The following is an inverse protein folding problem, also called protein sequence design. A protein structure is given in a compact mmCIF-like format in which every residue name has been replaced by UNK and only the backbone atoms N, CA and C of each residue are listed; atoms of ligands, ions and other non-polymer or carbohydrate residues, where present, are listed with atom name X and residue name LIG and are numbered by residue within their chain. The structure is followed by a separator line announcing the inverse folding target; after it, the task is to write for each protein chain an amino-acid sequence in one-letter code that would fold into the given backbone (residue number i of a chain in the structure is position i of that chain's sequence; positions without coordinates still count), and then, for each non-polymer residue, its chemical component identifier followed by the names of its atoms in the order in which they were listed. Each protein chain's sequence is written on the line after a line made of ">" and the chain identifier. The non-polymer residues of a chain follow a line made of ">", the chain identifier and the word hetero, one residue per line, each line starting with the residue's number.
data_IF_827533008630
#
_entry.id   IF_827533008630
#
_cell.length_a   1.000
_cell.length_b   1.000
_cell.length_c   1.000
_cell.angle_alpha   90.00
_cell.angle_beta   90.00
_cell.angle_gamma   90.00
#
_symmetry.space_group_name_H-M   'P 1'
#
loop_
_entity.id
_entity.type
_entity.pdbx_description
1 polymer ?
#
# COMPACT_ATOMS: atom_id res chain seq x y z
N UNK A 1 -15.88 11.75 -68.64
CA UNK A 1 -15.97 10.69 -67.78
C UNK A 1 -15.44 9.72 -67.46
N UNK A 2 -14.91 9.19 -66.17
CA UNK A 2 -14.02 8.89 -65.46
C UNK A 2 -14.58 7.21 -65.63
N UNK A 3 -13.98 6.39 -66.04
CA UNK A 3 -14.62 4.94 -66.77
C UNK A 3 -14.48 4.61 -65.69
N UNK A 4 -13.35 4.54 -64.38
CA UNK A 4 -12.91 3.63 -63.29
C UNK A 4 -14.03 3.96 -61.97
N UNK A 5 -14.74 5.51 -61.89
CA UNK A 5 -16.05 5.52 -61.28
C UNK A 5 -17.39 4.79 -61.43
N UNK A 6 -17.11 4.86 -62.69
CA UNK A 6 -18.33 4.53 -63.19
C UNK A 6 -18.58 2.76 -63.12
N UNK A 7 -17.36 2.21 -63.45
CA UNK A 7 -17.30 0.75 -62.98
C UNK A 7 -17.90 0.42 -61.51
N UNK A 8 -17.13 1.56 -60.89
CA UNK A 8 -16.95 0.75 -59.12
C UNK A 8 -18.67 1.32 -59.00
N UNK A 9 -19.34 2.63 -58.86
CA UNK A 9 -20.78 2.80 -59.49
C UNK A 9 -21.41 1.16 -59.64
N UNK A 10 -21.43 0.75 -60.89
CA UNK A 10 -21.98 -0.56 -61.43
C UNK A 10 -21.91 -1.53 -60.15
N UNK A 11 -20.57 -2.10 -59.54
CA UNK A 11 -20.26 -2.65 -58.95
C UNK A 11 -21.12 -2.64 -57.83
N UNK A 12 -21.48 -1.06 -57.33
CA UNK A 12 -21.84 -0.99 -55.72
C UNK A 12 -22.99 -1.38 -56.19
N UNK A 13 -23.83 -1.09 -57.27
CA UNK A 13 -24.88 -1.66 -57.77
C UNK A 13 -25.42 -2.57 -57.72
N UNK A 14 -24.54 -3.28 -57.96
CA UNK A 14 -25.12 -4.71 -58.28
C UNK A 14 -24.63 -5.56 -56.77
N UNK A 15 -23.81 -5.02 -56.10
CA UNK A 15 -24.00 -5.55 -54.67
C UNK A 15 -24.80 -5.36 -53.49
N UNK A 16 -25.68 -3.78 -54.11
CA UNK A 16 -26.81 -4.11 -53.08
C UNK A 16 -27.97 -4.54 -53.58
N UNK A 17 -27.77 -4.93 -54.98
CA UNK A 17 -29.27 -5.78 -55.34
C UNK A 17 -28.85 -7.16 -54.41
N UNK A 18 -27.78 -7.79 -54.89
CA UNK A 18 -27.05 -9.04 -54.42
C UNK A 18 -27.44 -9.25 -53.22
N UNK A 19 -27.08 -7.96 -51.68
CA UNK A 19 -27.66 -7.81 -50.84
C UNK A 19 -29.07 -8.06 -50.49
N UNK A 20 -29.75 -7.43 -51.48
CA UNK A 20 -31.39 -7.04 -51.29
C UNK A 20 -31.92 -8.68 -51.40
N UNK A 21 -31.50 -9.48 -52.83
CA UNK A 21 -31.67 -10.83 -52.82
C UNK A 21 -31.82 -11.81 -51.56
N UNK A 22 -30.37 -11.68 -50.94
CA UNK A 22 -30.06 -13.07 -50.19
C UNK A 22 -30.92 -12.66 -48.83
N UNK A 23 -31.24 -11.38 -48.37
CA UNK A 23 -32.05 -10.82 -47.49
C UNK A 23 -33.41 -11.04 -47.44
N UNK A 24 -34.01 -11.06 -48.79
CA UNK A 24 -35.14 -11.80 -49.47
C UNK A 24 -35.49 -13.04 -49.18
N UNK A 25 -33.87 -13.92 -49.84
CA UNK A 25 -34.47 -15.56 -49.51
C UNK A 25 -34.28 -15.73 -48.35
N UNK A 26 -33.66 -15.03 -47.25
CA UNK A 26 -33.54 -15.25 -46.03
C UNK A 26 -34.51 -15.24 -45.00
N UNK A 27 -35.81 -13.71 -45.36
CA UNK A 27 -36.63 -14.01 -44.90
C UNK A 27 -37.65 -14.59 -45.68
N UNK A 28 -38.05 -15.26 -46.49
CA UNK A 28 -38.70 -16.25 -47.17
C UNK A 28 -38.75 -17.59 -46.49
N UNK A 29 -37.49 -17.85 -46.06
CA UNK A 29 -36.69 -19.65 -45.43
C UNK A 29 -37.27 -19.18 -44.06
N UNK A 30 -37.15 -17.83 -43.16
CA UNK A 30 -37.55 -18.12 -42.22
C UNK A 30 -39.29 -17.86 -42.22
N UNK A 31 -39.96 -17.45 -42.89
CA UNK A 31 -41.62 -16.89 -42.90
C UNK A 31 -41.59 -18.80 -43.78
N UNK A 32 -40.97 -19.37 -44.22
CA UNK A 32 -41.60 -20.60 -44.34
C UNK A 32 -41.34 -21.85 -43.36
N UNK A 33 -40.19 -21.30 -42.77
CA UNK A 33 -40.23 -21.84 -40.92
C UNK A 33 -41.01 -21.81 -39.94
N UNK A 34 -41.45 -20.35 -40.14
CA UNK A 34 -42.64 -20.23 -39.37
C UNK A 34 -43.99 -20.79 -39.46
N UNK A 35 -44.19 -20.75 -40.60
CA UNK A 35 -45.27 -21.14 -41.04
C UNK A 35 -45.65 -23.24 -40.53
N UNK A 36 -44.26 -23.76 -40.93
CA UNK A 36 -44.24 -25.18 -41.25
C UNK A 36 -44.30 -25.05 -38.86
N UNK A 37 -44.20 -24.19 -38.35
CA UNK A 37 -43.50 -24.14 -36.68
C UNK A 37 -44.82 -23.93 -36.26
N UNK A 38 -46.09 -23.37 -36.95
CA UNK A 38 -47.28 -22.76 -36.49
C UNK A 38 -48.04 -23.66 -37.12
N UNK A 39 -48.22 -24.62 -38.32
CA UNK A 39 -48.76 -25.42 -38.52
C UNK A 39 -48.83 -27.02 -37.63
N UNK A 40 -47.85 -27.29 -37.17
CA UNK A 40 -47.72 -27.90 -35.87
C UNK A 40 -48.15 -27.33 -34.42
N UNK A 41 -48.92 -28.11 -33.90
CA UNK A 41 -49.23 -28.22 -32.44
C UNK A 41 -48.25 -28.27 -31.48
N UNK A 42 -47.53 -29.11 -31.12
CA UNK A 42 -45.98 -28.94 -30.58
C UNK A 42 -45.17 -28.29 -30.46
N UNK A 43 -45.29 -27.40 -29.56
CA UNK A 43 -44.20 -26.10 -28.92
C UNK A 43 -42.82 -26.34 -28.75
N UNK A 44 -42.80 -28.06 -28.26
CA UNK A 44 -41.73 -28.93 -27.53
C UNK A 44 -40.92 -29.10 -28.80
N UNK A 45 -39.34 -28.72 -28.77
CA UNK A 45 -38.74 -29.16 -30.23
C UNK A 45 -38.44 -30.67 -29.99
N UNK A 46 -38.98 -31.16 -31.44
CA UNK A 46 -38.42 -32.86 -31.75
C UNK A 46 -37.44 -32.48 -31.54
N UNK A 47 -37.24 -33.92 -30.85
CA UNK A 47 -35.14 -34.84 -31.13
C UNK A 47 -35.06 -34.49 -32.18
N UNK A 48 -33.74 -34.55 -32.12
CA UNK A 48 -33.03 -34.31 -33.91
C UNK A 48 -32.85 -35.59 -34.53
N UNK A 49 -33.04 -35.75 -35.37
CA UNK A 49 -33.41 -37.05 -36.18
C UNK A 49 -31.56 -37.35 -37.05
N UNK A 50 -31.13 -38.41 -35.97
CA UNK A 50 -29.59 -38.23 -36.82
C UNK A 50 -29.44 -38.66 -38.35
N UNK A 51 -30.20 -39.25 -39.09
CA UNK A 51 -30.26 -39.73 -40.30
C UNK A 51 -30.74 -38.74 -41.27
N UNK A 52 -31.60 -38.08 -40.78
CA UNK A 52 -32.11 -37.07 -41.56
C UNK A 52 -30.72 -35.70 -41.55
N UNK A 53 -30.34 -35.45 -40.63
CA UNK A 53 -29.08 -34.53 -40.85
C UNK A 53 -27.80 -34.92 -40.86
N UNK A 54 -27.75 -36.43 -41.10
CA UNK A 54 -26.47 -36.96 -42.17
C UNK A 54 -26.75 -36.81 -43.70
N UNK A 55 -28.05 -36.94 -43.86
CA UNK A 55 -28.49 -36.47 -45.34
C UNK A 55 -28.46 -35.32 -45.82
N UNK A 56 -28.73 -34.35 -44.97
CA UNK A 56 -28.72 -32.90 -44.80
C UNK A 56 -26.76 -32.42 -45.25
N UNK A 57 -26.03 -32.94 -44.88
CA UNK A 57 -24.64 -33.03 -44.54
C UNK A 57 -24.19 -33.24 -46.31
N UNK A 58 -24.72 -34.18 -47.01
CA UNK A 58 -24.95 -34.26 -48.31
C UNK A 58 -24.11 -33.56 -49.23
N UNK A 59 -26.11 -32.42 -49.07
CA UNK A 59 -26.09 -31.56 -50.27
C UNK A 59 -25.95 -29.97 -49.76
N UNK A 60 -25.45 -29.02 -50.27
CA UNK A 60 -25.12 -27.92 -49.92
C UNK A 60 -26.53 -27.36 -50.59
N UNK A 61 -27.54 -26.40 -50.12
CA UNK A 61 -28.69 -25.60 -49.89
C UNK A 61 -28.44 -24.30 -51.11
N UNK A 62 -27.49 -23.90 -50.66
CA UNK A 62 -27.64 -22.34 -51.41
C UNK A 62 -26.22 -22.07 -52.20
N UNK A 63 -26.25 -21.83 -53.64
CA UNK A 63 -25.32 -22.26 -54.31
C UNK A 63 -25.64 -20.53 -55.47
N UNK A 64 -24.25 -20.38 -55.25
CA UNK A 64 -24.13 -18.89 -55.82
C UNK A 64 -24.29 -18.85 -57.30
N UNK A 65 -25.12 -17.92 -57.55
CA UNK A 65 -25.37 -16.87 -59.00
C UNK A 65 -23.64 -16.81 -59.29
N UNK A 66 -23.54 -16.72 -60.92
CA UNK A 66 -22.50 -16.24 -61.55
C UNK A 66 -22.17 -14.75 -61.27
N UNK A 67 -23.31 -13.52 -60.71
CA UNK A 67 -23.23 -12.47 -60.73
C UNK A 67 -22.78 -12.01 -59.33
N UNK A 68 -23.25 -13.23 -58.71
CA UNK A 68 -22.79 -12.99 -56.71
C UNK A 68 -21.48 -12.67 -56.98
N UNK A 69 -21.08 -11.10 -56.17
CA UNK A 69 -19.98 -10.70 -55.48
C UNK A 69 -19.16 -11.70 -54.25
N UNK A 70 -20.39 -12.44 -53.99
CA UNK A 70 -19.60 -12.93 -52.55
C UNK A 70 -18.51 -13.44 -52.56
N UNK A 71 -17.53 -14.11 -53.42
CA UNK A 71 -15.82 -14.71 -53.19
C UNK A 71 -15.04 -12.64 -52.81
N UNK A 72 -15.48 -12.19 -53.34
CA UNK A 72 -15.01 -10.85 -53.23
C UNK A 72 -15.25 -10.21 -51.87
N UNK A 73 -16.41 -10.28 -51.84
CA UNK A 73 -16.98 -9.41 -50.31
C UNK A 73 -16.04 -10.39 -49.43
N UNK A 74 -16.39 -11.42 -49.39
CA UNK A 74 -16.01 -12.30 -48.13
C UNK A 74 -14.47 -12.25 -48.47
N UNK A 75 -13.29 -12.62 -49.17
CA UNK A 75 -11.74 -12.34 -49.08
C UNK A 75 -11.44 -10.79 -48.80
N UNK A 76 -12.36 -9.82 -49.16
CA UNK A 76 -12.02 -8.37 -49.13
C UNK A 76 -12.17 -8.10 -47.24
N UNK A 77 -13.08 -8.61 -47.27
CA UNK A 77 -13.80 -8.82 -45.41
C UNK A 77 -13.04 -8.68 -44.77
N UNK A 78 -12.43 -10.13 -45.05
CA UNK A 78 -11.62 -11.13 -44.12
C UNK A 78 -10.23 -10.77 -43.97
N UNK A 79 -9.93 -10.52 -45.17
CA UNK A 79 -8.65 -9.97 -45.31
C UNK A 79 -8.34 -8.54 -44.72
N UNK A 80 -9.22 -7.80 -45.10
CA UNK A 80 -9.07 -6.32 -44.31
C UNK A 80 -8.98 -6.32 -42.94
N UNK A 81 -9.94 -7.03 -41.97
CA UNK A 81 -9.69 -7.19 -40.72
C UNK A 81 -8.95 -8.24 -40.12
N UNK A 82 -8.49 -9.08 -41.06
CA UNK A 82 -7.30 -9.66 -40.35
C UNK A 82 -6.41 -8.84 -40.55
N UNK A 83 -5.72 -8.12 -41.42
CA UNK A 83 -4.41 -7.20 -41.40
C UNK A 83 -4.85 -6.11 -40.62
N UNK A 84 -5.77 -5.67 -40.02
CA UNK A 84 -5.96 -4.55 -39.27
C UNK A 84 -6.12 -5.24 -37.45
N UNK A 85 -6.99 -6.28 -36.92
CA UNK A 85 -6.82 -7.27 -35.96
C UNK A 85 -5.18 -7.47 -35.65
N UNK A 86 -4.50 -7.69 -36.99
CA UNK A 86 -2.89 -8.38 -36.85
C UNK A 86 -2.39 -7.29 -36.67
N UNK A 87 -2.50 -6.10 -36.56
CA UNK A 87 -1.73 -4.80 -36.20
C UNK A 87 -2.11 -4.31 -34.87
N UNK A 88 -3.56 -4.16 -34.83
CA UNK A 88 -3.65 -4.03 -33.28
C UNK A 88 -2.93 -5.14 -32.29
N UNK A 89 -3.34 -6.28 -32.69
CA UNK A 89 -2.11 -7.64 -31.78
C UNK A 89 -1.07 -7.02 -31.47
N UNK A 90 0.04 -6.84 -32.66
CA UNK A 90 0.82 -6.65 -32.34
C UNK A 90 1.63 -5.48 -31.37
N UNK A 91 0.43 -4.09 -32.05
CA UNK A 91 0.71 -3.37 -30.72
C UNK A 91 0.67 -3.53 -29.31
N UNK A 92 -0.48 -4.65 -28.94
CA UNK A 92 -0.96 -4.95 -27.70
C UNK A 92 0.07 -5.65 -27.21
N UNK A 93 1.18 -6.68 -27.76
CA UNK A 93 2.23 -7.59 -27.39
C UNK A 93 3.44 -6.58 -26.96
N UNK A 94 3.36 -6.06 -27.98
CA UNK A 94 4.78 -5.04 -28.00
C UNK A 94 4.73 -4.24 -26.60
N UNK A 95 3.59 -3.91 -26.34
CA UNK A 95 3.33 -2.63 -24.90
C UNK A 95 3.60 -3.59 -24.09
N UNK A 96 3.11 -5.19 -24.02
CA UNK A 96 3.04 -6.24 -23.06
C UNK A 96 4.46 -6.83 -22.59
N UNK A 97 5.52 -6.98 -24.11
CA UNK A 97 6.61 -7.13 -24.20
C UNK A 97 7.69 -6.15 -23.43
N UNK A 98 7.14 -4.79 -23.53
CA UNK A 98 8.10 -3.58 -22.86
C UNK A 98 8.13 -3.55 -20.82
N UNK A 99 6.69 -4.03 -20.92
CA UNK A 99 6.45 -3.81 -19.29
C UNK A 99 7.29 -4.97 -18.81
N UNK A 100 6.86 -6.15 -19.27
CA UNK A 100 7.51 -7.65 -18.88
C UNK A 100 9.39 -7.36 -18.95
N UNK A 101 9.80 -6.91 -19.74
CA UNK A 101 11.53 -6.23 -19.66
C UNK A 101 11.48 -5.93 -18.62
N UNK A 102 10.69 -4.76 -18.16
CA UNK A 102 10.99 -3.73 -17.11
C UNK A 102 10.87 -4.57 -16.06
N UNK A 103 9.89 -5.08 -15.81
CA UNK A 103 10.00 -6.33 -15.12
C UNK A 103 10.54 -7.55 -14.80
N UNK A 104 11.34 -8.09 -15.33
CA UNK A 104 12.39 -8.96 -15.60
C UNK A 104 13.73 -7.99 -14.76
N UNK A 105 13.99 -6.77 -15.25
CA UNK A 105 14.86 -6.24 -14.84
C UNK A 105 14.88 -5.93 -12.93
N UNK A 106 13.99 -5.23 -13.12
CA UNK A 106 13.32 -4.94 -11.38
C UNK A 106 13.26 -5.90 -10.50
N UNK A 107 12.78 -7.25 -11.26
CA UNK A 107 12.55 -8.48 -10.61
C UNK A 107 14.51 -9.17 -10.54
N UNK A 108 15.19 -9.09 -11.43
CA UNK A 108 16.56 -9.31 -11.39
C UNK A 108 17.44 -8.66 -10.47
N UNK A 109 16.97 -7.04 -10.08
CA UNK A 109 17.85 -6.19 -8.93
C UNK A 109 17.60 -6.87 -7.82
N UNK A 110 15.80 -7.13 -7.18
CA UNK A 110 15.57 -7.40 -6.16
C UNK A 110 16.45 -9.23 -5.46
N UNK A 111 16.21 -10.03 -6.71
CA UNK A 111 16.86 -11.20 -6.18
C UNK A 111 18.14 -10.83 -6.60
N UNK A 112 18.93 -10.04 -6.80
CA UNK A 112 20.55 -10.22 -6.83
C UNK A 112 20.73 -9.03 -4.80
N UNK A 113 19.92 -8.23 -4.62
CA UNK A 113 19.72 -7.95 -3.34
C UNK A 113 19.42 -8.88 -2.35
N UNK A 114 18.48 -9.75 -2.58
CA UNK A 114 18.06 -10.97 -1.49
C UNK A 114 19.25 -11.58 -1.46
N UNK A 115 20.31 -11.74 -2.66
CA UNK A 115 21.02 -12.68 -2.65
C UNK A 115 22.26 -12.15 -1.54
N UNK A 116 22.24 -10.69 -1.82
CA UNK A 116 23.62 -10.58 -0.72
C UNK A 116 22.73 -10.29 0.71
N UNK A 117 21.21 -10.32 0.64
CA UNK A 117 21.11 -9.90 1.60
C UNK A 117 21.21 -11.22 2.79
N UNK A 118 20.76 -12.30 1.84
CA UNK A 118 21.25 -13.95 2.59
C UNK A 118 22.39 -14.48 3.24
N UNK A 119 23.08 -13.80 2.26
CA UNK A 119 24.67 -13.87 2.51
C UNK A 119 25.47 -13.33 3.64
N UNK A 120 24.74 -11.97 3.93
CA UNK A 120 25.19 -10.93 5.21
C UNK A 120 24.15 -11.83 6.34
N UNK A 121 23.18 -12.29 6.26
CA UNK A 121 22.34 -12.74 7.59
C UNK A 121 23.12 -14.20 7.85
N UNK A 122 23.64 -15.15 6.63
CA UNK A 122 24.24 -16.54 6.82
C UNK A 122 25.52 -15.97 7.60
N UNK A 123 26.58 -15.19 7.28
CA UNK A 123 27.15 -14.38 7.73
C UNK A 123 27.82 -14.28 9.43
N UNK A 124 26.25 -13.27 9.86
CA UNK A 124 25.88 -13.10 11.15
C UNK A 124 25.51 -14.17 11.75
N UNK A 125 24.31 -14.89 10.74
CA UNK A 125 24.43 -16.16 11.77
C UNK A 125 25.95 -17.48 12.33
N UNK A 126 26.73 -17.11 11.35
CA UNK A 126 27.92 -17.46 11.33
C UNK A 126 28.99 -17.19 13.01
N UNK A 127 28.67 -15.82 12.54
CA UNK A 127 29.40 -14.91 13.70
C UNK A 127 28.87 -14.44 15.29
N UNK A 128 26.95 -15.01 15.24
CA UNK A 128 26.87 -14.77 16.66
C UNK A 128 26.80 -15.54 17.80
N UNK A 129 26.98 -16.34 17.15
CA UNK A 129 26.91 -18.09 18.32
C UNK A 129 28.47 -18.01 20.03
N UNK A 130 28.89 -17.12 19.26
CA UNK A 130 30.15 -17.20 20.82
C UNK A 130 30.61 -16.54 21.55
N UNK A 131 29.84 -14.63 21.13
CA UNK A 131 30.15 -13.78 21.93
C UNK A 131 29.60 -12.28 22.72
N UNK A 132 28.33 -12.33 21.52
CA UNK A 132 27.62 -11.31 21.37
C UNK A 132 26.59 -11.52 22.25
N UNK A 133 26.56 -11.26 23.32
CA UNK A 133 24.77 -10.97 24.38
C UNK A 133 24.11 -10.03 23.61
N UNK A 134 23.04 -10.57 23.14
CA UNK A 134 22.50 -9.61 22.94
C UNK A 134 21.27 -9.64 23.89
N UNK A 135 21.66 -8.52 24.70
CA UNK A 135 20.90 -8.48 25.89
C UNK A 135 19.88 -6.75 25.77
N UNK A 136 19.11 -6.99 24.85
CA UNK A 136 18.10 -5.67 24.46
C UNK A 136 17.51 -6.02 26.01
N UNK A 137 17.57 -4.30 26.68
CA UNK A 137 16.80 -4.15 27.50
C UNK A 137 15.72 -3.88 27.61
N UNK A 138 14.85 -4.75 26.92
CA UNK A 138 13.06 -4.55 26.47
C UNK A 138 12.45 -4.66 27.73
N UNK A 139 12.09 -3.83 28.03
CA UNK A 139 11.24 -3.10 29.57
C UNK A 139 10.00 -2.25 29.46
N UNK A 140 8.77 -2.95 30.39
CA UNK A 140 7.56 -2.41 29.77
C UNK A 140 7.89 -0.88 30.44
N UNK A 141 7.32 0.20 30.48
CA UNK A 141 6.84 1.17 30.26
C UNK A 141 6.67 1.54 32.21
N UNK A 142 6.17 0.57 32.64
CA UNK A 142 6.30 0.29 34.86
C UNK A 142 7.59 -0.23 34.49
N UNK A 143 8.17 -1.19 34.44
CA UNK A 143 9.29 -1.45 34.69
C UNK A 143 10.39 -0.57 34.18
N UNK A 144 10.52 -0.14 33.26
CA UNK A 144 11.57 0.83 32.98
C UNK A 144 11.65 2.27 33.90
N UNK A 145 10.47 2.54 34.43
CA UNK A 145 10.20 3.67 35.22
C UNK A 145 10.49 3.72 36.70
N UNK A 146 10.06 2.08 37.56
CA UNK A 146 10.97 1.82 38.41
C UNK A 146 12.19 1.37 38.20
N UNK A 147 13.12 1.12 37.08
CA UNK A 147 14.58 1.22 37.16
C UNK A 147 14.91 2.82 36.87
N UNK A 148 14.46 3.76 36.54
CA UNK A 148 14.60 4.99 36.34
C UNK A 148 14.98 5.87 38.03
N UNK A 149 13.70 5.25 38.45
CA UNK A 149 13.36 5.40 40.44
C UNK A 149 14.47 4.86 40.52
N UNK A 150 14.98 3.54 40.63
CA UNK A 150 16.06 3.39 41.48
C UNK A 150 17.26 3.74 40.90
N UNK A 151 17.98 3.89 39.70
CA UNK A 151 18.55 4.56 39.29
C UNK A 151 19.03 6.01 39.85
N UNK A 152 17.80 6.94 40.23
CA UNK A 152 18.09 7.84 40.54
C UNK A 152 18.41 7.66 41.96
N UNK A 153 17.59 6.87 42.62
CA UNK A 153 17.99 6.67 44.13
C UNK A 153 19.44 6.38 44.48
N UNK A 154 19.91 5.36 43.94
CA UNK A 154 21.34 4.96 43.58
C UNK A 154 22.18 6.72 43.27
N UNK A 155 22.15 7.53 42.47
CA UNK A 155 22.27 8.23 42.29
C UNK A 155 22.78 9.13 43.45
N UNK A 156 21.45 9.29 43.89
CA UNK A 156 21.59 10.96 45.36
C UNK A 156 22.01 9.98 46.37
N UNK A 157 21.73 8.49 46.46
CA UNK A 157 22.69 7.83 47.58
C UNK A 157 24.10 7.51 47.58
N UNK A 158 25.00 7.50 46.31
CA UNK A 158 26.26 7.20 46.14
C UNK A 158 27.17 8.54 45.28
N UNK A 159 26.45 9.41 44.94
CA UNK A 159 27.24 10.59 44.85
C UNK A 159 26.34 11.95 44.97
N UNK A 160 24.99 11.93 44.55
CA UNK A 160 25.02 13.60 44.97
C UNK A 160 24.80 14.26 46.63
N UNK A 161 23.79 13.28 47.64
CA UNK A 161 24.03 13.53 49.03
C UNK A 161 25.39 13.73 49.22
N UNK A 162 26.76 12.45 49.08
CA UNK A 162 27.80 12.86 49.87
C UNK A 162 28.79 13.97 49.51
N UNK A 163 27.97 14.59 48.73
CA UNK A 163 28.63 15.50 47.99
C UNK A 163 27.80 16.93 48.23
N UNK A 164 27.09 17.20 48.76
CA UNK A 164 26.32 18.73 49.37
C UNK A 164 26.76 19.11 50.37
N UNK A 165 26.70 18.52 51.55
CA UNK A 165 27.10 19.23 52.81
C UNK A 165 28.12 18.19 53.70
N UNK A 166 29.28 18.87 54.01
CA UNK A 166 30.43 18.23 54.75
C UNK A 166 30.12 17.55 56.40
N UNK A 167 29.34 18.14 56.69
CA UNK A 167 28.62 18.19 58.44
C UNK A 167 28.64 16.73 58.54
N UNK A 168 29.01 16.26 59.57
CA UNK A 168 29.02 15.06 60.20
C UNK A 168 27.36 14.08 60.45
N UNK A 169 26.40 14.71 59.55
CA UNK A 169 24.68 14.26 60.04
C UNK A 169 24.48 12.89 59.22
N UNK A 170 23.34 12.45 59.61
CA UNK A 170 22.98 10.79 58.90
C UNK A 170 22.51 11.00 57.59
N UNK A 171 23.23 10.49 56.60
CA UNK A 171 23.13 10.93 55.04
C UNK A 171 21.66 10.19 54.77
N UNK A 172 20.98 9.44 55.44
CA UNK A 172 19.87 8.66 55.03
C UNK A 172 18.63 9.71 55.04
N UNK A 173 18.94 10.68 56.07
CA UNK A 173 17.76 11.81 56.64
C UNK A 173 18.00 12.75 55.16
N UNK A 174 19.17 13.04 54.52
CA UNK A 174 18.98 13.80 54.11
C UNK A 174 19.01 13.46 52.54
N UNK A 175 18.91 11.93 52.21
CA UNK A 175 19.00 11.34 51.12
C UNK A 175 17.53 11.38 50.90
N UNK A 176 16.51 11.17 51.83
CA UNK A 176 14.87 11.08 51.94
C UNK A 176 14.27 12.65 51.43
N UNK A 177 15.41 13.87 52.07
CA UNK A 177 14.53 15.30 51.83
C UNK A 177 14.87 15.76 50.16
N UNK A 178 15.88 14.95 50.02
CA UNK A 178 16.37 15.08 48.59
C UNK A 178 15.65 14.48 47.85
N UNK A 179 14.99 13.13 47.98
CA UNK A 179 14.29 12.53 47.47
C UNK A 179 12.91 12.80 47.00
N UNK A 180 12.50 13.27 47.75
CA UNK A 180 11.29 14.04 47.88
C UNK A 180 10.81 14.96 47.39
N UNK A 181 12.05 16.27 47.49
CA UNK A 181 12.27 17.58 46.57
C UNK A 181 12.24 16.94 45.25
N UNK A 182 13.05 16.25 44.67
CA UNK A 182 13.20 15.99 43.28
C UNK A 182 11.85 14.57 42.53
N UNK A 183 10.99 14.55 43.95
CA UNK A 183 9.83 13.28 43.48
C UNK A 183 8.92 14.98 43.43
N UNK A 184 8.94 15.51 43.71
CA UNK A 184 7.67 16.67 43.47
C UNK A 184 8.14 17.88 42.74
N UNK A 185 9.38 17.77 42.23
CA UNK A 185 10.05 18.59 41.15
C UNK A 185 9.40 17.74 39.61
N UNK A 186 9.46 15.84 39.95
CA UNK A 186 9.45 15.41 38.53
C UNK A 186 7.63 15.23 38.74
N UNK A 187 6.97 15.12 39.49
CA UNK A 187 5.57 15.06 39.29
C UNK A 187 5.05 16.26 38.99
N UNK A 188 5.45 17.96 38.60
CA UNK A 188 5.36 19.03 38.77
C UNK A 188 4.48 19.71 39.32
N UNK A 189 4.94 19.58 41.00
CA UNK A 189 4.53 20.30 42.02
C UNK A 189 4.20 21.77 41.78
N UNK A 190 3.02 22.27 41.71
CA UNK A 190 2.65 23.75 41.47
C UNK A 190 2.88 24.69 43.12
N UNK A 191 3.19 23.90 43.52
CA UNK A 191 3.43 24.75 45.04
C UNK A 191 4.49 24.44 45.68
N UNK A 192 5.77 23.95 44.79
CA UNK A 192 7.54 24.07 45.41
C UNK A 192 8.37 25.28 45.10
N UNK A 193 8.01 25.97 46.10
CA UNK A 193 9.12 26.97 46.71
C UNK A 193 10.55 26.95 46.91
N UNK A 194 11.21 28.30 46.68
CA UNK A 194 12.79 28.66 47.64
C UNK A 194 12.60 27.96 48.68
N UNK A 195 11.37 28.45 49.53
CA UNK A 195 11.25 28.11 51.30
C UNK A 195 11.60 26.49 51.36
N UNK A 196 11.13 25.63 50.63
CA UNK A 196 11.04 24.28 50.65
C UNK A 196 12.76 23.68 50.66
N UNK A 197 13.56 24.48 50.24
CA UNK A 197 15.02 24.04 50.18
C UNK A 197 15.49 24.62 51.07
N UNK A 198 15.82 23.65 52.38
CA UNK A 198 16.53 23.81 53.40
C UNK A 198 18.15 24.46 52.96
N UNK A 199 18.51 24.83 54.13
CA UNK A 199 20.15 25.56 54.28
C UNK A 199 21.28 24.21 53.33
N UNK A 200 20.42 23.01 53.95
CA UNK A 200 21.54 22.03 53.47
C UNK A 200 21.10 21.31 51.80
N UNK A 201 19.70 21.66 51.44
CA UNK A 201 19.88 20.90 50.00
C UNK A 201 19.23 22.71 48.94
N UNK A 202 19.79 23.81 49.25
CA UNK A 202 20.01 24.47 48.88
C UNK A 202 21.12 24.36 47.42
N UNK A 203 21.86 23.72 47.30
CA UNK A 203 23.24 23.38 46.78
C UNK A 203 22.16 22.99 45.22
N UNK A 204 21.30 22.08 45.07
CA UNK A 204 20.64 21.28 44.54
C UNK A 204 19.82 22.82 43.83
N UNK A 205 19.17 23.53 44.21
CA UNK A 205 18.69 24.38 43.51
C UNK A 205 19.87 24.97 42.79
N UNK A 206 20.85 25.75 43.30
CA UNK A 206 21.87 26.29 42.26
C UNK A 206 22.25 25.06 41.34
N UNK A 207 22.10 23.76 41.62
CA UNK A 207 22.94 22.86 40.63
C UNK A 207 21.61 22.75 39.31
N UNK A 208 20.24 22.61 39.63
CA UNK A 208 19.37 22.69 38.67
C UNK A 208 19.15 23.78 37.79
N UNK A 209 19.16 25.40 38.89
CA UNK A 209 19.48 26.50 38.14
C UNK A 209 20.60 26.78 37.16
N UNK A 210 21.57 26.54 37.32
CA UNK A 210 23.01 26.38 36.46
C UNK A 210 22.66 25.69 35.27
N UNK A 211 22.10 24.24 35.43
CA UNK A 211 21.78 23.55 34.30
C UNK A 211 20.79 23.91 33.26
N UNK A 212 20.04 24.74 33.74
CA UNK A 212 18.88 25.74 33.09
C UNK A 212 17.59 24.70 33.01
N UNK A 213 17.58 24.03 33.59
CA UNK A 213 16.63 22.66 33.63
C UNK A 213 14.95 23.14 34.47
N UNK A 214 15.03 24.39 35.36
CA UNK A 214 14.06 24.84 36.03
C UNK A 214 13.93 26.58 35.86
N UNK A 215 12.51 26.78 35.81
CA UNK A 215 12.40 27.68 35.77
C UNK A 215 11.62 28.56 36.97
N UNK A 216 11.93 29.82 37.42
CA UNK A 216 11.85 30.52 38.62
C UNK A 216 10.55 31.34 38.21
N UNK A 217 9.25 31.49 38.64
CA UNK A 217 8.31 32.36 38.57
C UNK A 217 7.77 32.60 39.62
N UNK A 218 7.88 34.29 39.65
CA UNK A 218 7.10 34.72 40.98
C UNK A 218 5.43 34.73 40.92
N UNK A 219 4.71 34.20 42.50
CA UNK A 219 3.52 33.99 42.47
C UNK A 219 2.33 34.79 42.16
N UNK A 220 1.36 34.94 41.57
CA UNK A 220 0.80 36.00 41.15
C UNK A 220 -0.03 36.58 42.53
N UNK A 221 -0.35 35.49 43.39
CA UNK A 221 -0.99 36.17 44.76
C UNK A 221 0.15 36.58 45.75
N UNK A 222 1.11 36.04 45.52
CA UNK A 222 2.44 36.43 46.31
C UNK A 222 3.94 37.02 46.04
N UNK A 223 4.23 38.62 45.90
CA UNK A 223 5.67 38.34 45.01
C UNK A 223 7.05 38.21 45.77
N UNK A 224 6.89 37.93 46.49
CA UNK A 224 7.69 37.27 47.44
C UNK A 224 7.95 36.03 47.34
N UNK A 225 6.80 35.05 47.23
CA UNK A 225 6.78 33.66 46.80
C UNK A 225 7.65 33.34 45.49
N UNK A 226 8.78 32.52 45.35
CA UNK A 226 9.48 31.99 43.67
C UNK A 226 9.15 30.54 44.11
N UNK A 227 8.21 30.37 43.16
CA UNK A 227 7.76 29.07 42.78
C UNK A 227 8.87 28.18 41.68
N UNK A 228 9.29 27.46 42.10
CA UNK A 228 10.09 26.52 40.74
C UNK A 228 9.41 25.47 40.09
N UNK A 229 9.45 25.55 39.02
CA UNK A 229 9.19 24.24 37.74
C UNK A 229 10.02 23.82 37.01
N UNK A 230 10.43 22.40 36.87
CA UNK A 230 10.79 21.81 36.19
C UNK A 230 10.67 22.25 34.51
N UNK A 231 11.08 22.58 33.44
CA UNK A 231 11.33 22.28 32.69
C UNK A 231 10.01 21.22 31.86
N UNK A 232 9.42 21.67 31.14
CA UNK A 232 8.62 20.55 30.49
C UNK A 232 9.31 19.69 29.51
N UNK A 233 9.80 18.55 29.73
CA UNK A 233 10.58 17.52 28.64
C UNK A 233 10.09 16.69 28.19
N UNK A 234 8.42 16.59 28.16
CA UNK A 234 7.57 15.89 27.99
C UNK A 234 6.40 16.82 26.60
N UNK A 235 6.81 18.29 26.73
CA UNK A 235 6.42 19.23 25.93
C UNK A 235 6.74 19.19 24.67
N UNK A 236 5.82 18.41 23.83
CA UNK A 236 6.67 18.66 21.92
C UNK A 236 5.65 19.58 21.22
N UNK A 237 5.58 20.69 21.97
CA UNK A 237 5.20 22.02 21.08
C UNK A 237 5.83 22.40 20.22
N UNK A 238 5.62 22.82 19.08
CA UNK A 238 5.77 23.08 17.48
C UNK A 238 7.63 23.68 17.79
N UNK A 239 8.34 23.54 18.10
CA UNK A 239 9.85 24.34 17.75
C UNK A 239 10.08 24.52 16.39
#
# INVERSE_FOLDING_TARGET
>A
MDTEKDILDVYIKNLENQIGNKRYFLKQARSAIDEITKKSLDTEGKPLDFEIFAELLRKPMFLSERADPISFSLSSNFLSLRAQSSSEWLSVMDDQSVDKKAMLSLQNNINSDLKELLRKLQRQVCIIDDTKQDRAHVRTRKARNKELWNLLEDFLKSYLVPNLDDNDQPIDNLTSEVTLLLKRLIEHDLSLTLRDFSSKTMPIYRLLLRANIITVTKGSSNPETKYIKLINFNETSLT
#
